data_IF_391124890513
#
_entry.id   IF_391124890513
#
_cell.length_a   1.000
_cell.length_b   1.000
_cell.length_c   1.000
_cell.angle_alpha   90.00
_cell.angle_beta   90.00
_cell.angle_gamma   90.00
#
_symmetry.space_group_name_H-M   'P 1'
#
loop_
_entity.id
_entity.type
_entity.pdbx_description
1 polymer ?
#
# COMPACT_ATOMS: atom_id res chain seq x y z
N UNK A 1 8.68 0.61 19.38
CA UNK A 1 9.58 1.72 18.00
C UNK A 1 9.71 2.64 18.63
N UNK A 2 10.67 2.98 17.55
CA UNK A 2 11.35 4.61 17.80
C UNK A 2 10.37 5.63 17.16
N UNK A 3 10.85 6.80 18.17
CA UNK A 3 9.86 7.42 17.60
C UNK A 3 9.98 8.55 16.56
N UNK A 4 11.10 8.50 15.81
CA UNK A 4 12.05 9.00 14.80
C UNK A 4 11.24 7.95 13.67
N UNK A 5 11.43 6.61 13.68
CA UNK A 5 10.91 6.10 12.61
C UNK A 5 9.36 6.12 12.53
N UNK A 6 8.58 6.39 13.45
CA UNK A 6 6.99 6.54 13.45
C UNK A 6 6.78 7.68 13.01
N UNK A 7 7.60 9.15 12.80
CA UNK A 7 7.59 9.99 12.27
C UNK A 7 7.66 10.03 10.68
N UNK A 8 8.82 9.12 10.56
CA UNK A 8 9.14 9.16 8.91
C UNK A 8 8.25 8.07 8.28
N UNK A 9 8.01 7.24 8.98
CA UNK A 9 6.65 6.13 8.23
C UNK A 9 5.64 7.25 8.37
N UNK A 10 5.10 7.92 9.04
CA UNK A 10 3.84 8.80 8.97
C UNK A 10 4.15 9.66 7.64
N UNK A 11 5.00 10.31 7.83
CA UNK A 11 5.56 11.05 6.59
C UNK A 11 5.80 10.05 5.28
N UNK A 12 5.89 9.17 4.98
CA UNK A 12 6.10 8.27 3.88
C UNK A 12 4.49 7.79 3.51
N UNK A 13 4.10 7.70 4.26
CA UNK A 13 2.37 7.32 3.98
C UNK A 13 1.52 8.24 3.63
N UNK A 14 1.32 9.63 4.45
CA UNK A 14 1.14 11.16 3.66
C UNK A 14 1.75 11.22 2.21
N UNK A 15 3.06 11.11 1.83
CA UNK A 15 3.71 11.75 0.66
C UNK A 15 2.69 11.03 -0.53
N UNK A 16 3.16 9.73 0.25
CA UNK A 16 2.46 8.21 -0.87
C UNK A 16 0.80 8.87 -1.59
N UNK A 17 0.03 9.30 -0.68
CA UNK A 17 -0.74 9.23 -0.74
C UNK A 17 -1.60 10.07 -1.62
N UNK A 18 -2.54 10.17 -2.54
CA UNK A 18 -2.91 10.52 -3.74
C UNK A 18 -4.35 10.81 -4.03
N UNK A 19 -4.89 11.62 -4.79
CA UNK A 19 -6.47 11.37 -5.58
C UNK A 19 -7.04 10.45 -6.60
N UNK A 20 -7.65 10.08 -6.52
CA UNK A 20 -8.58 9.42 -8.06
C UNK A 20 -9.91 9.35 -7.94
N UNK A 21 -10.70 10.33 -8.79
CA UNK A 21 -12.24 10.52 -8.89
C UNK A 21 -12.48 10.43 -7.01
N UNK A 22 -11.63 11.90 -6.11
CA UNK A 22 -12.15 11.35 -5.07
C UNK A 22 -12.13 10.81 -4.33
N UNK A 23 -11.25 9.67 -4.52
CA UNK A 23 -10.65 8.44 -3.72
C UNK A 23 -9.33 8.72 -3.31
N UNK A 24 -9.11 8.38 -2.23
CA UNK A 24 -7.84 8.49 -1.68
C UNK A 24 -7.09 6.67 -2.08
N UNK A 25 -5.91 7.12 -2.20
CA UNK A 25 -4.81 6.34 -3.25
C UNK A 25 -4.01 6.06 -2.90
N UNK A 26 -2.76 4.86 -2.84
CA UNK A 26 -1.99 4.90 -2.63
C UNK A 26 -0.90 3.84 -3.68
N UNK A 27 0.02 3.83 -4.46
CA UNK A 27 0.46 2.91 -5.19
C UNK A 27 1.15 1.61 -4.65
N UNK A 28 0.83 0.23 -5.07
CA UNK A 28 1.22 -0.68 -4.65
C UNK A 28 2.81 -1.06 -4.69
N UNK A 29 3.97 0.01 -5.67
CA UNK A 29 5.13 -0.08 -6.14
C UNK A 29 5.72 0.53 -5.03
N UNK A 30 4.97 1.74 -4.68
CA UNK A 30 5.60 2.65 -3.80
C UNK A 30 5.12 2.26 -1.90
N UNK A 31 3.76 1.36 -1.53
CA UNK A 31 3.87 1.23 -0.21
C UNK A 31 4.38 -0.32 -0.44
N UNK A 32 5.41 -0.87 -1.54
CA UNK A 32 6.16 -1.89 -1.39
C UNK A 32 7.29 -1.60 -0.52
N UNK A 33 7.68 -0.80 -0.72
CA UNK A 33 9.02 0.19 0.04
C UNK A 33 8.97 0.68 1.30
N UNK A 34 7.85 1.03 1.23
CA UNK A 34 7.76 1.91 2.84
C UNK A 34 7.19 0.68 3.81
N UNK A 35 6.64 -0.23 3.40
CA UNK A 35 6.16 -1.58 4.10
C UNK A 35 7.58 -2.47 4.12
N UNK A 36 8.84 -2.29 3.08
CA UNK A 36 10.05 -2.75 3.62
C UNK A 36 10.17 -4.14 2.83
N UNK A 37 9.60 -4.31 1.55
CA UNK A 37 9.39 -5.57 1.12
C UNK A 37 10.38 -4.85 -0.14
N UNK A 38 11.71 -5.80 -0.16
CA UNK A 38 13.06 -5.81 -0.75
C UNK A 38 12.27 -6.09 -2.32
N UNK A 39 11.06 -7.30 -2.76
CA UNK A 39 11.26 -7.94 -3.46
C UNK A 39 9.74 -7.68 -3.49
N UNK A 40 9.36 -7.49 -5.06
CA UNK A 40 8.12 -7.20 -5.53
C UNK A 40 6.66 -8.74 -5.56
N UNK A 41 7.63 -9.86 -5.30
CA UNK A 41 6.94 -11.12 -5.77
C UNK A 41 6.20 -11.30 -4.21
N UNK A 42 6.59 -11.11 -3.13
CA UNK A 42 6.48 -11.22 -2.12
C UNK A 42 5.80 -10.41 -1.41
N UNK A 43 5.54 -8.93 -1.72
CA UNK A 43 4.10 -8.41 -1.85
C UNK A 43 3.35 -8.48 -2.88
N UNK A 44 3.63 -8.78 -3.66
CA UNK A 44 2.25 -9.68 -4.51
C UNK A 44 1.53 -10.82 -4.13
N UNK A 45 2.38 -11.56 -3.17
CA UNK A 45 2.34 -12.10 -2.37
C UNK A 45 0.87 -12.00 -1.21
N UNK A 46 1.17 -10.67 -0.72
CA UNK A 46 0.79 -10.20 0.88
C UNK A 46 -1.05 -9.67 0.04
N UNK A 47 -0.62 -8.90 -0.94
CA UNK A 47 -1.87 -8.08 -1.73
C UNK A 47 -3.04 -8.79 -2.69
N UNK A 48 -2.50 -10.52 -2.75
CA UNK A 48 -3.15 -11.62 -3.22
C UNK A 48 -4.18 -11.83 -2.30
N UNK A 49 -3.25 -12.02 -0.91
CA UNK A 49 -3.84 -12.30 0.07
C UNK A 49 -5.23 -11.51 0.91
N UNK A 50 -4.80 -9.74 0.54
CA UNK A 50 -5.85 -8.73 1.05
C UNK A 50 -6.85 -8.72 -0.01
N UNK A 51 -6.65 -9.20 -1.47
CA UNK A 51 -7.78 -9.51 -2.46
C UNK A 51 -8.57 -10.37 -1.47
N UNK A 52 -7.83 -11.41 -1.34
CA UNK A 52 -8.52 -12.80 -0.48
C UNK A 52 -9.69 -12.63 0.40
N UNK A 53 -8.85 -11.81 1.01
CA UNK A 53 -9.77 -10.93 2.42
C UNK A 53 -10.82 -9.96 1.94
N UNK A 54 -10.41 -9.19 1.60
CA UNK A 54 -11.18 -8.27 0.85
C UNK A 54 -12.73 -8.97 0.17
N UNK A 55 -13.14 -10.11 -0.78
CA UNK A 55 -13.93 -10.49 -1.19
C UNK A 55 -14.35 -11.75 0.07
N UNK A 56 -13.72 -12.17 1.26
CA UNK A 56 -14.31 -12.63 2.00
C UNK A 56 -14.95 -12.40 3.12
N UNK A 57 -14.99 -10.70 2.97
CA UNK A 57 -15.55 -9.52 3.87
C UNK A 57 -17.08 -8.86 3.32
N UNK A 58 -17.11 -9.70 1.64
CA UNK A 58 -18.36 -9.29 1.35
C UNK A 58 -17.93 -8.45 0.16
N UNK A 59 -16.69 -7.58 0.47
CA UNK A 59 -16.36 -6.77 -0.83
C UNK A 59 -15.64 -6.51 -1.94
N UNK A 60 -16.24 -5.69 -3.15
CA UNK A 60 -15.64 -6.33 -4.57
C UNK A 60 -14.20 -5.70 -4.64
N UNK A 61 -13.46 -6.44 -5.04
CA UNK A 61 -11.80 -6.36 -5.53
C UNK A 61 -11.28 -5.00 -6.37
N UNK A 62 -12.59 -5.28 -7.24
CA UNK A 62 -12.22 -3.59 -7.89
C UNK A 62 -12.53 -2.41 -7.48
N UNK A 63 -13.50 -2.36 -6.62
CA UNK A 63 -13.46 -0.73 -5.63
C UNK A 63 -12.12 -0.61 -5.10
N UNK A 64 -11.46 -1.62 -4.81
CA UNK A 64 -10.53 -1.32 -3.64
C UNK A 64 -8.48 -1.39 -4.55
N UNK A 65 -8.67 -2.57 -5.46
CA UNK A 65 -7.36 -2.71 -5.63
C UNK A 65 -7.80 -3.16 -7.55
N UNK A 66 -7.10 -1.22 -7.81
CA UNK A 66 -7.62 -0.93 -9.16
C UNK A 66 -6.12 -1.03 -9.76
N UNK A 67 -6.04 -1.87 -10.83
CA UNK A 67 -4.97 -1.86 -12.18
C UNK A 67 -4.85 -0.75 -12.57
N UNK A 68 -3.30 0.00 -12.23
CA UNK A 68 -2.81 0.84 -13.37
C UNK A 68 -1.39 0.75 -13.92
N UNK A 69 -0.97 1.84 -14.38
CA UNK A 69 0.34 2.00 -14.95
C UNK A 69 1.22 3.41 -13.88
N UNK A 70 2.14 2.96 -13.87
CA UNK A 70 3.27 3.45 -13.26
C UNK A 70 4.26 3.84 -14.01
N UNK A 71 4.83 5.52 -14.30
CA UNK A 71 5.84 5.70 -14.84
C UNK A 71 7.07 5.30 -14.05
N UNK A 72 8.19 4.88 -14.60
CA UNK A 72 9.38 4.96 -13.62
C UNK A 72 10.60 5.30 -14.24
N UNK A 73 11.56 6.20 -13.94
CA UNK A 73 12.54 6.17 -14.58
C UNK A 73 13.81 5.25 -14.31
N UNK A 74 14.55 5.01 -15.42
CA UNK A 74 15.81 4.41 -16.05
C UNK A 74 16.96 4.86 -15.24
N UNK A 75 18.04 4.38 -14.79
CA UNK A 75 19.55 4.71 -15.12
C UNK A 75 19.79 5.55 -16.38
N UNK A 76 19.29 5.29 -17.33
CA UNK A 76 19.68 5.74 -18.74
C UNK A 76 18.98 7.36 -19.10
N UNK A 77 18.09 8.41 -18.11
CA UNK A 77 17.26 8.87 -18.18
C UNK A 77 16.19 8.77 -18.93
N UNK A 78 15.55 7.98 -19.42
CA UNK A 78 14.41 7.23 -20.29
C UNK A 78 13.55 6.93 -19.10
N UNK A 79 12.41 6.71 -19.41
CA UNK A 79 11.09 6.24 -18.38
C UNK A 79 10.30 4.91 -19.28
N UNK A 80 9.73 4.08 -18.68
CA UNK A 80 9.33 3.06 -18.73
C UNK A 80 7.74 2.54 -18.00
N UNK A 81 7.04 2.42 -18.50
CA UNK A 81 5.78 2.03 -17.79
C UNK A 81 5.70 0.69 -17.41
N UNK A 82 5.43 0.58 -16.12
CA UNK A 82 5.11 -1.19 -15.36
C UNK A 82 4.21 -0.82 -14.84
N UNK A 83 2.99 -1.90 -14.29
CA UNK A 83 2.19 -2.12 -13.80
C UNK A 83 2.26 -2.17 -12.17
N UNK A 84 1.47 -1.49 -11.69
CA UNK A 84 1.09 -1.01 -10.78
C UNK A 84 -0.31 -1.09 -10.19
N UNK A 85 -0.87 -0.99 -8.52
CA UNK A 85 -2.22 -0.63 -8.68
C UNK A 85 -2.10 0.04 -7.47
N UNK A 86 -3.40 1.07 -8.17
CA UNK A 86 -3.90 1.84 -6.93
C UNK A 86 -4.51 1.24 -5.26
N UNK A 87 -4.29 1.39 -4.27
CA UNK A 87 -4.99 0.80 -3.57
C UNK A 87 -5.92 2.21 -2.71
N UNK A 88 -6.97 1.51 -2.39
CA UNK A 88 -7.73 2.48 -1.31
C UNK A 88 -7.28 2.25 0.00
N UNK A 89 -7.60 3.19 1.02
CA UNK A 89 -7.35 2.99 2.27
C UNK A 89 -7.58 1.69 3.00
N UNK A 90 -8.98 1.21 2.12
CA UNK A 90 -9.04 -0.28 2.80
C UNK A 90 -8.13 -1.49 2.41
N UNK A 91 -7.99 -1.12 0.96
CA UNK A 91 -6.98 -2.14 0.73
C UNK A 91 -5.58 -1.97 1.11
N UNK A 92 -4.94 -0.51 1.74
CA UNK A 92 -3.73 -0.73 2.15
C UNK A 92 -4.01 -1.29 3.86
N UNK A 93 -5.16 -1.39 4.21
CA UNK A 93 -5.70 -1.87 5.89
C UNK A 93 -5.48 -3.63 5.85
N UNK A 94 -5.80 -3.86 4.48
CA UNK A 94 -5.97 -5.12 4.13
C UNK A 94 -4.47 -6.07 3.99
N UNK A 95 -3.51 -5.32 3.05
CA UNK A 95 -2.49 -5.26 3.06
C UNK A 95 -1.66 -5.43 4.54
N UNK A 96 -1.78 -4.30 4.86
CA UNK A 96 -1.24 -4.59 6.33
C UNK A 96 -1.36 -5.63 7.54
N UNK A 97 -2.94 -5.97 7.44
CA UNK A 97 -3.07 -7.05 7.74
C UNK A 97 -2.59 -8.64 7.49
N UNK A 98 -2.11 -8.79 6.36
CA UNK A 98 -1.63 -9.92 5.13
C UNK A 98 -0.57 -9.57 5.26
N UNK A 99 0.32 -8.82 5.40
CA UNK A 99 1.64 -8.54 5.98
C UNK A 99 2.58 -9.37 7.10
N UNK A 100 4.20 -9.68 6.12
CA UNK A 100 5.15 -9.67 7.74
C UNK A 100 4.97 -9.53 8.78
N UNK A 101 4.34 -10.07 9.94
CA UNK A 101 4.57 -8.78 11.13
C UNK A 101 5.92 -8.67 11.94
N UNK A 102 7.40 -9.83 11.40
CA UNK A 102 8.22 -9.47 11.70
C UNK A 102 9.01 -8.38 11.32
N UNK A 103 8.14 -7.70 10.22
CA UNK A 103 8.65 -5.95 9.78
C UNK A 103 7.54 -5.22 10.57
N UNK A 104 8.61 -3.88 11.76
CA UNK A 104 8.01 -2.73 11.71
C UNK A 104 7.17 -1.98 11.34
N UNK A 105 7.41 -1.41 10.28
CA UNK A 105 6.96 -1.06 9.20
C UNK A 105 5.15 -1.74 8.89
N UNK A 106 4.87 -3.24 8.78
CA UNK A 106 3.86 -3.55 8.90
C UNK A 106 3.50 -3.55 10.15
N UNK A 107 3.55 -3.35 11.25
CA UNK A 107 2.70 -3.21 12.48
C UNK A 107 2.36 -1.85 13.12
N UNK A 108 2.84 -0.90 12.55
CA UNK A 108 2.75 0.39 12.34
C UNK A 108 1.41 0.63 11.16
N UNK A 109 1.69 0.18 9.99
CA UNK A 109 0.36 0.27 8.99
C UNK A 109 -0.39 -0.09 9.76
N UNK A 110 -0.95 -0.91 9.94
CA UNK A 110 -1.71 -1.52 10.70
C UNK A 110 -2.73 -1.00 11.59
N UNK A 111 -1.54 -0.08 12.37
CA UNK A 111 -2.76 0.89 13.27
C UNK A 111 -2.57 2.01 12.67
N UNK A 112 -1.61 3.21 11.68
CA UNK A 112 -2.14 3.67 10.70
C UNK A 112 -3.54 3.63 9.71
N UNK A 113 -3.42 2.53 8.88
CA UNK A 113 -4.84 2.98 8.56
C UNK A 113 -6.17 2.23 9.25
N UNK A 114 -5.86 1.67 10.38
CA UNK A 114 -6.65 1.35 11.15
C UNK A 114 -7.40 2.52 11.78
N UNK A 115 -6.79 3.66 12.56
CA UNK A 115 -7.00 5.19 12.83
C UNK A 115 -8.12 5.35 11.54
N UNK A 116 -6.96 5.43 10.67
CA UNK A 116 -7.27 6.63 9.46
C UNK A 116 -9.02 6.17 8.62
N UNK A 117 -9.40 4.85 9.34
CA UNK A 117 -10.93 4.63 8.79
C UNK A 117 -11.73 4.88 9.62
N UNK A 118 -11.31 5.18 10.25
CA UNK A 118 -12.68 5.28 11.60
C UNK A 118 -12.54 6.90 11.57
N UNK A 119 -11.79 8.11 10.92
CA UNK A 119 -12.39 9.45 10.62
C UNK A 119 -12.73 9.35 9.17
N UNK A 120 -14.38 9.05 9.10
CA UNK A 120 -14.97 9.36 8.34
C UNK A 120 -16.00 10.98 9.23
#
# INVERSE_FOLDING_TARGET
MKKELIAELLQQFENACYIINDVECWSARELQTILGYSRWENFAHAIEKAKKSCETSGEKVSDHFRDITKMVGLGSGSQREIDDIALTRYACYLIAQNGDPAKPSIAFAQTYFAVQTRKQ
#
